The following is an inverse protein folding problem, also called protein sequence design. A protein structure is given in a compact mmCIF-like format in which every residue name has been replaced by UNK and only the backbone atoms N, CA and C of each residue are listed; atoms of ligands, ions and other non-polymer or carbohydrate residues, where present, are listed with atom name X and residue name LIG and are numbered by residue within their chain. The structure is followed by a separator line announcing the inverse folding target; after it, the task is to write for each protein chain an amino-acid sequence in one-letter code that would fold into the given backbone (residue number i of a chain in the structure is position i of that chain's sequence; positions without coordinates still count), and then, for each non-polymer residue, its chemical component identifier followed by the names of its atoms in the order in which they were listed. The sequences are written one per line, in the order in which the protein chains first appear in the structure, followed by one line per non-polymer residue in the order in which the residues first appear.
data_IF_843896583778
#
_entry.id   IF_843896583778
#
_cell.length_a   1.000
_cell.length_b   1.000
_cell.length_c   1.000
_cell.angle_alpha   90.00
_cell.angle_beta   90.00
_cell.angle_gamma   90.00
#
_symmetry.space_group_name_H-M   'P 1'
#
loop_
_entity.id
_entity.type
_entity.pdbx_description
1 polymer ?
#
# COMPACT_ATOMS: atom_id res chain seq x y z
N UNK A 1 29.33 -27.19 -53.09
CA UNK A 1 28.25 -26.38 -53.38
C UNK A 1 27.82 -26.70 -51.94
N UNK A 2 27.98 -26.02 -50.37
CA UNK A 2 27.91 -26.45 -49.15
C UNK A 2 28.03 -25.82 -48.71
N UNK A 3 28.14 -24.71 -48.36
CA UNK A 3 27.97 -22.87 -47.97
C UNK A 3 26.90 -22.49 -47.43
N UNK A 4 26.44 -22.41 -48.24
CA UNK A 4 24.48 -21.92 -47.77
C UNK A 4 23.83 -22.34 -46.95
N UNK A 5 23.90 -23.80 -46.49
CA UNK A 5 22.93 -24.83 -45.90
C UNK A 5 23.86 -24.45 -44.50
N UNK A 6 25.24 -24.51 -43.93
CA UNK A 6 25.88 -23.90 -42.77
C UNK A 6 25.27 -22.59 -41.95
N UNK A 7 25.31 -21.48 -43.23
CA UNK A 7 25.16 -20.06 -43.14
C UNK A 7 23.84 -19.98 -42.44
N UNK A 8 22.82 -20.38 -42.98
CA UNK A 8 21.62 -20.35 -42.14
C UNK A 8 20.89 -20.75 -41.18
N UNK A 9 21.66 -21.98 -40.87
CA UNK A 9 22.08 -22.74 -39.53
C UNK A 9 22.35 -21.54 -38.55
N UNK A 10 23.49 -21.16 -38.64
CA UNK A 10 24.26 -19.85 -37.86
C UNK A 10 23.43 -19.32 -37.39
N UNK A 11 22.38 -18.33 -38.44
CA UNK A 11 21.90 -17.26 -38.16
C UNK A 11 20.25 -18.08 -37.14
N UNK A 12 19.79 -18.85 -37.47
CA UNK A 12 18.75 -19.24 -36.67
C UNK A 12 19.44 -19.37 -35.32
N UNK A 13 19.97 -19.97 -35.36
CA UNK A 13 21.07 -20.41 -34.02
C UNK A 13 20.84 -19.20 -32.95
N UNK A 14 21.99 -18.05 -33.89
CA UNK A 14 21.84 -16.88 -32.86
C UNK A 14 20.58 -16.40 -32.77
N UNK A 15 19.85 -16.23 -33.80
CA UNK A 15 18.44 -15.45 -33.52
C UNK A 15 17.77 -16.25 -32.07
N UNK A 16 17.59 -17.72 -31.73
CA UNK A 16 17.13 -18.08 -31.03
C UNK A 16 18.02 -17.91 -29.44
N UNK A 17 19.42 -17.70 -29.75
CA UNK A 17 20.12 -17.73 -28.45
C UNK A 17 19.59 -15.80 -27.84
N UNK A 18 19.71 -15.30 -29.02
CA UNK A 18 19.83 -13.63 -28.90
C UNK A 18 17.90 -13.32 -28.55
N UNK A 19 17.01 -14.26 -28.25
CA UNK A 19 15.82 -13.99 -27.66
C UNK A 19 15.55 -14.96 -26.54
N UNK A 20 16.38 -16.37 -26.18
CA UNK A 20 16.56 -16.53 -24.95
C UNK A 20 16.83 -15.59 -24.53
N UNK A 21 18.15 -14.56 -24.16
CA UNK A 21 18.78 -13.90 -23.68
C UNK A 21 18.15 -12.48 -23.50
N UNK A 22 17.27 -12.04 -24.54
CA UNK A 22 16.44 -10.46 -24.21
C UNK A 22 15.29 -12.00 -23.31
N UNK A 23 14.67 -12.75 -23.32
CA UNK A 23 13.77 -12.92 -22.28
C UNK A 23 14.10 -13.30 -21.10
N UNK A 24 15.32 -13.83 -20.94
CA UNK A 24 15.91 -13.81 -19.84
C UNK A 24 15.97 -12.59 -18.64
N UNK A 25 16.61 -11.86 -19.68
CA UNK A 25 17.09 -10.41 -18.90
C UNK A 25 15.62 -9.80 -18.39
N UNK A 26 14.61 -9.80 -19.97
CA UNK A 26 13.37 -9.09 -19.35
C UNK A 26 12.77 -9.86 -18.19
N UNK A 27 12.50 -11.03 -17.73
CA UNK A 27 12.03 -11.66 -16.46
C UNK A 27 12.72 -11.17 -15.14
N UNK A 28 14.24 -11.40 -15.64
CA UNK A 28 15.18 -10.25 -14.58
C UNK A 28 15.22 -9.26 -14.39
N UNK A 29 14.34 -8.59 -15.10
CA UNK A 29 14.38 -6.87 -14.81
C UNK A 29 13.24 -6.69 -14.30
N UNK A 30 12.42 -7.53 -14.53
CA UNK A 30 10.91 -7.55 -14.18
C UNK A 30 10.38 -7.52 -12.88
N UNK A 31 11.23 -8.90 -12.44
CA UNK A 31 10.84 -9.48 -11.24
C UNK A 31 11.87 -9.25 -10.06
N UNK A 32 13.18 -8.72 -10.45
CA UNK A 32 14.09 -8.39 -9.88
C UNK A 32 14.69 -6.67 -9.84
N UNK A 33 14.90 -6.43 -10.62
CA UNK A 33 15.51 -4.80 -11.01
C UNK A 33 14.63 -3.89 -10.81
N UNK A 34 13.12 -3.93 -11.16
CA UNK A 34 11.85 -2.94 -11.40
C UNK A 34 11.20 -2.94 -9.74
N UNK A 35 11.33 -3.88 -9.36
CA UNK A 35 10.81 -3.67 -7.82
C UNK A 35 12.33 -3.09 -6.87
N UNK A 36 13.51 -2.88 -6.77
CA UNK A 36 14.90 -2.72 -6.33
C UNK A 36 14.91 -1.43 -6.59
N UNK A 37 14.54 -1.08 -7.88
CA UNK A 37 14.58 0.49 -8.29
C UNK A 37 13.89 1.60 -7.55
N UNK A 38 12.16 0.83 -8.41
CA UNK A 38 11.25 1.44 -7.20
C UNK A 38 11.30 1.98 -5.61
N UNK A 39 11.80 0.92 -5.10
CA UNK A 39 11.86 1.18 -3.44
C UNK A 39 13.06 2.41 -3.65
N UNK A 40 14.31 1.86 -4.17
CA UNK A 40 15.60 2.83 -4.05
C UNK A 40 15.38 4.11 -4.13
N UNK A 41 14.78 4.67 -5.71
CA UNK A 41 13.60 5.65 -5.79
C UNK A 41 12.78 6.61 -4.71
N UNK A 42 11.73 5.54 -4.08
CA UNK A 42 11.22 5.58 -2.83
C UNK A 42 11.95 6.41 -1.34
N UNK A 43 13.00 5.47 -1.52
CA UNK A 43 13.56 5.42 -0.16
C UNK A 43 14.31 7.12 -0.39
N UNK A 44 14.51 7.40 -1.58
CA UNK A 44 15.78 8.57 -1.90
C UNK A 44 14.36 9.88 -1.70
N UNK A 45 13.23 9.69 -2.26
CA UNK A 45 12.75 10.60 -2.18
C UNK A 45 12.08 11.15 -0.34
N UNK A 46 12.07 9.46 0.04
CA UNK A 46 11.75 10.09 1.28
C UNK A 46 13.17 10.84 2.27
N UNK A 47 14.25 10.40 1.85
CA UNK A 47 14.89 11.30 2.41
C UNK A 47 15.60 12.36 2.17
N UNK A 48 15.11 13.11 0.97
CA UNK A 48 14.96 14.20 -0.21
C UNK A 48 13.91 14.80 1.22
N UNK A 49 13.30 14.19 1.29
CA UNK A 49 11.86 15.24 2.26
C UNK A 49 12.17 15.54 3.37
N UNK A 50 12.89 14.31 3.98
CA UNK A 50 13.27 14.62 5.47
C UNK A 50 14.26 15.66 5.46
N UNK A 51 15.38 15.66 5.11
CA UNK A 51 16.24 16.97 4.31
C UNK A 51 15.84 18.21 4.34
N UNK A 52 14.40 18.28 3.86
CA UNK A 52 13.81 19.51 3.70
C UNK A 52 12.82 20.04 4.60
N UNK A 53 12.18 18.91 5.40
CA UNK A 53 11.21 18.99 6.23
C UNK A 53 11.66 18.34 7.52
N UNK A 54 12.67 18.68 8.37
CA UNK A 54 13.23 18.06 9.33
C UNK A 54 12.20 18.20 10.63
N UNK A 55 11.44 18.36 10.74
CA UNK A 55 10.26 18.86 11.55
C UNK A 55 9.53 17.24 12.29
N UNK A 56 10.36 17.68 13.68
CA UNK A 56 10.33 16.34 14.26
C UNK A 56 8.67 16.29 14.96
N UNK A 57 8.16 15.31 14.82
CA UNK A 57 6.80 14.70 14.75
C UNK A 57 6.68 14.30 16.29
N UNK A 58 5.92 14.94 17.04
CA UNK A 58 5.88 14.71 18.94
C UNK A 58 4.48 14.65 18.87
N UNK A 59 3.51 14.67 18.48
CA UNK A 59 2.16 14.57 18.33
C UNK A 59 1.48 14.25 16.96
N UNK A 60 1.14 12.99 16.92
CA UNK A 60 -0.08 12.80 15.91
C UNK A 60 -1.48 12.82 16.33
N UNK A 61 -2.05 14.17 15.25
CA UNK A 61 -4.06 14.35 15.71
C UNK A 61 -4.47 13.58 13.98
N UNK A 62 -5.63 12.30 14.48
CA UNK A 62 -5.98 11.89 13.63
C UNK A 62 -7.91 12.76 13.14
N UNK A 63 -8.32 12.89 11.94
CA UNK A 63 -9.12 13.32 11.30
C UNK A 63 -9.46 12.15 10.54
N UNK A 64 -11.22 12.10 10.83
CA UNK A 64 -11.46 11.02 10.07
C UNK A 64 -12.68 12.07 8.90
N UNK A 65 -12.20 12.15 7.52
CA UNK A 65 -12.61 13.18 6.62
C UNK A 65 -13.95 12.79 6.41
N UNK A 66 -14.61 11.28 6.46
CA UNK A 66 -15.89 11.09 6.29
C UNK A 66 -16.14 10.01 7.00
N UNK A 67 -17.44 9.85 7.35
CA UNK A 67 -18.12 8.88 8.23
C UNK A 67 -18.41 7.56 7.62
N UNK A 68 -18.33 7.65 6.41
CA UNK A 68 -18.45 6.25 5.17
C UNK A 68 -17.50 6.48 3.89
N UNK A 69 -17.74 4.97 3.64
CA UNK A 69 -16.62 5.06 1.95
C UNK A 69 -17.63 4.47 1.10
N UNK A 70 -18.58 5.08 0.79
CA UNK A 70 -19.89 4.91 0.02
C UNK A 70 -19.76 3.98 -1.40
N UNK A 71 -18.83 3.99 -2.02
CA UNK A 71 -18.34 3.52 -3.19
C UNK A 71 -17.30 2.34 -2.70
N UNK A 72 -16.81 1.80 -1.67
CA UNK A 72 -16.08 0.99 -1.64
C UNK A 72 -16.15 -0.11 -2.31
N UNK A 73 -14.86 -0.28 -3.30
CA UNK A 73 -14.87 -1.56 -4.07
C UNK A 73 -14.99 -2.95 -3.27
N UNK A 74 -16.10 -3.82 -3.78
CA UNK A 74 -15.43 -5.65 -3.12
C UNK A 74 -14.48 -6.41 -3.69
N UNK A 75 -13.74 -7.13 -3.32
CA UNK A 75 -13.29 -8.19 -3.61
C UNK A 75 -11.83 -7.95 -4.37
N UNK A 76 -11.43 -6.69 -3.85
CA UNK A 76 -10.15 -5.70 -4.35
C UNK A 76 -8.69 -6.49 -3.86
N UNK A 77 -7.82 -5.57 -4.47
CA UNK A 77 -6.32 -5.97 -3.65
C UNK A 77 -6.06 -5.32 -2.64
N UNK A 78 -5.02 -5.38 -1.90
CA UNK A 78 -4.52 -4.78 -0.74
C UNK A 78 -4.30 -3.25 -0.99
N UNK A 79 -3.70 -3.39 -2.23
CA UNK A 79 -2.89 -1.84 -2.01
C UNK A 79 -4.27 -0.82 -2.19
N UNK A 80 -5.13 -2.05 -3.10
CA UNK A 80 -6.73 -0.81 -3.14
C UNK A 80 -7.46 -0.38 -2.03
N UNK A 81 -7.25 -1.28 -1.35
CA UNK A 81 -8.04 -1.08 0.74
C UNK A 81 -7.41 0.20 1.03
N UNK A 82 -5.69 -0.09 1.40
CA UNK A 82 -5.02 0.52 2.13
C UNK A 82 -5.00 1.83 1.14
N UNK A 83 -5.09 1.66 0.11
CA UNK A 83 -5.30 3.41 -0.35
C UNK A 83 -6.41 4.63 -0.23
N UNK A 84 -7.96 3.34 -0.11
CA UNK A 84 -9.30 3.92 -0.05
C UNK A 84 -9.19 4.56 1.47
N UNK A 85 -8.49 3.24 2.36
CA UNK A 85 -8.74 3.61 3.62
C UNK A 85 -7.62 4.69 4.23
N UNK A 86 -6.40 4.92 3.90
CA UNK A 86 -5.44 6.07 4.18
C UNK A 86 -6.30 7.56 3.56
N UNK A 87 -7.04 7.12 2.06
CA UNK A 87 -7.18 8.68 1.93
C UNK A 87 -8.83 9.09 2.80
N UNK A 88 -9.23 7.59 3.54
CA UNK A 88 -10.04 8.44 4.72
C UNK A 88 -10.30 9.34 5.67
N UNK A 89 -8.52 9.43 6.47
CA UNK A 89 -8.13 10.04 7.01
C UNK A 89 -7.42 11.38 6.91
N UNK A 90 -7.04 12.30 7.78
CA UNK A 90 -5.72 13.04 7.52
C UNK A 90 -5.21 12.78 9.13
N UNK A 91 -4.23 13.25 8.42
CA UNK A 91 -2.73 13.15 9.91
C UNK A 91 -2.17 14.64 9.85
N UNK A 92 -2.28 14.98 11.67
CA UNK A 92 -1.82 16.34 11.59
C UNK A 92 -0.89 15.94 12.83
N UNK A 93 0.43 16.96 12.83
CA UNK A 93 1.36 17.09 13.81
C UNK A 93 1.05 18.06 15.16
N UNK A 94 1.96 18.56 15.83
CA UNK A 94 1.75 18.92 17.17
C UNK A 94 0.95 20.90 16.99
N UNK A 95 1.99 21.21 15.45
CA UNK A 95 0.95 22.61 15.28
C UNK A 95 -0.25 22.55 14.32
N UNK A 96 -0.86 21.26 13.80
CA UNK A 96 -1.75 21.14 13.35
C UNK A 96 -1.60 21.56 11.37
N UNK A 97 -0.06 20.61 11.33
CA UNK A 97 0.41 21.09 9.55
C UNK A 97 0.12 19.32 9.44
N UNK A 98 0.04 19.48 8.24
CA UNK A 98 -0.40 18.16 7.83
C UNK A 98 1.23 16.96 7.77
N UNK A 99 0.52 15.66 8.75
CA UNK A 99 1.50 14.63 7.53
C UNK A 99 1.42 13.73 7.29
N UNK A 100 2.46 13.69 6.26
CA UNK A 100 2.29 12.50 5.13
C UNK A 100 2.10 11.55 5.79
N UNK A 101 1.45 10.53 5.03
CA UNK A 101 0.80 9.05 5.22
C UNK A 101 2.50 8.27 5.02
N UNK A 102 3.21 8.36 3.87
CA UNK A 102 4.26 7.57 4.16
C UNK A 102 5.45 7.99 5.15
N UNK A 103 5.40 9.20 6.24
CA UNK A 103 6.03 9.52 7.51
C UNK A 103 5.70 8.58 8.77
N UNK A 104 4.27 7.68 8.40
CA UNK A 104 3.87 6.95 9.27
C UNK A 104 3.90 5.41 8.79
N UNK A 105 3.57 4.57 10.09
CA UNK A 105 3.26 3.48 9.71
C UNK A 105 1.71 3.49 10.02
N UNK A 106 1.03 2.91 9.34
CA UNK A 106 -0.36 2.63 9.30
C UNK A 106 -1.07 1.25 9.54
N UNK A 107 -1.69 1.43 10.85
CA UNK A 107 -2.26 -0.33 11.07
C UNK A 107 -4.12 0.29 11.12
N UNK A 108 -4.66 -0.99 10.44
CA UNK A 108 -6.13 -0.02 9.83
C UNK A 108 -6.64 -1.36 10.91
N UNK A 109 -8.09 -0.98 11.93
CA UNK A 109 -8.66 -1.50 12.73
C UNK A 109 -10.05 -1.56 12.40
N UNK A 110 -10.27 -2.86 12.67
CA UNK A 110 -11.57 -3.06 11.71
C UNK A 110 -12.51 -3.35 12.98
N UNK A 111 -13.97 -3.41 13.44
CA UNK A 111 -15.19 -3.86 14.10
C UNK A 111 -16.27 -4.20 13.08
N UNK A 112 -16.60 -5.60 13.38
CA UNK A 112 -17.99 -5.99 13.20
C UNK A 112 -19.49 -6.02 14.11
N UNK A 113 -20.26 -5.81 13.86
CA UNK A 113 -21.13 -5.02 15.03
C UNK A 113 -21.87 -6.50 15.87
N UNK A 114 -20.81 -7.38 15.64
CA UNK A 114 -20.87 -8.76 16.37
C UNK A 114 -19.82 -8.69 17.82
N UNK A 115 -18.96 -7.80 17.90
CA UNK A 115 -18.18 -7.76 18.74
C UNK A 115 -16.58 -8.19 18.11
N UNK A 116 -16.65 -8.50 17.14
CA UNK A 116 -15.33 -9.04 16.41
C UNK A 116 -14.49 -7.82 16.08
N UNK A 117 -12.90 -7.98 16.28
CA UNK A 117 -12.17 -7.11 16.05
C UNK A 117 -11.43 -7.77 14.80
N UNK A 118 -11.43 -7.84 13.95
CA UNK A 118 -10.68 -8.00 12.81
C UNK A 118 -9.25 -7.17 12.84
N UNK A 119 -7.99 -7.65 12.19
CA UNK A 119 -7.14 -7.23 11.77
C UNK A 119 -7.36 -7.17 10.46
N UNK A 120 -6.17 -6.82 9.55
CA UNK A 120 -6.42 -6.27 8.40
C UNK A 120 -6.46 -7.30 7.33
N UNK A 121 -5.33 -8.46 7.78
CA UNK A 121 -5.64 -9.29 7.20
C UNK A 121 -6.89 -10.77 7.58
N UNK A 122 -7.33 -10.67 8.49
CA UNK A 122 -9.09 -11.08 8.85
C UNK A 122 -9.57 -10.59 8.02
N UNK A 123 -9.52 -9.36 7.94
CA UNK A 123 -10.84 -7.99 6.91
C UNK A 123 -10.48 -9.13 5.24
N UNK A 124 -9.12 -9.00 4.73
CA UNK A 124 -8.92 -9.61 3.26
C UNK A 124 -9.38 -10.61 2.99
N UNK A 125 -9.48 -11.51 4.33
CA UNK A 125 -9.79 -13.02 3.78
C UNK A 125 -11.54 -13.13 3.78
N UNK A 126 -12.10 -12.54 4.49
CA UNK A 126 -13.23 -12.80 4.96
C UNK A 126 -14.27 -11.65 4.90
N UNK A 127 -14.00 -10.67 4.82
CA UNK A 127 -15.28 -9.77 4.89
C UNK A 127 -14.65 -8.41 3.15
N UNK A 128 -13.77 -8.80 2.65
CA UNK A 128 -13.45 -8.37 1.40
C UNK A 128 -15.11 -8.52 0.35
N UNK A 129 -15.52 -9.06 0.59
CA UNK A 129 -17.17 -9.25 -0.44
C UNK A 129 -18.24 -8.89 0.09
N UNK A 130 -18.25 -7.43 1.11
CA UNK A 130 -18.70 -6.27 1.66
C UNK A 130 -19.63 -7.45 1.87
N UNK A 131 -20.31 -8.35 2.34
CA UNK A 131 -21.28 -8.96 3.26
C UNK A 131 -21.63 -8.67 4.91
N UNK A 132 -20.25 -7.88 5.28
CA UNK A 132 -20.63 -7.84 6.96
C UNK A 132 -20.86 -5.85 6.43
N UNK A 133 -21.49 -5.22 7.59
CA UNK A 133 -21.46 -4.32 8.01
C UNK A 133 -20.27 -3.64 8.83
N UNK A 134 -18.84 -2.99 8.54
CA UNK A 134 -17.64 -2.79 9.41
C UNK A 134 -17.50 -1.84 9.68
N UNK A 135 -17.11 -1.18 10.94
CA UNK A 135 -15.88 -0.01 11.24
C UNK A 135 -14.84 -0.26 10.84
N UNK A 136 -14.24 0.66 10.59
CA UNK A 136 -12.76 0.86 10.31
C UNK A 136 -12.08 2.41 10.79
N UNK A 137 -10.91 2.08 11.67
CA UNK A 137 -10.09 3.03 12.05
C UNK A 137 -8.69 2.38 11.87
N UNK A 138 -7.67 3.88 12.32
CA UNK A 138 -6.56 3.49 11.97
C UNK A 138 -5.15 3.67 13.54
N UNK A 139 -4.27 2.77 13.84
CA UNK A 139 -3.12 3.28 14.23
C UNK A 139 -2.45 4.03 13.52
N UNK A 140 -1.88 5.26 13.47
CA UNK A 140 -1.07 6.03 13.19
C UNK A 140 0.25 5.87 13.95
N UNK A 141 1.48 5.49 13.60
CA UNK A 141 2.79 5.64 14.72
C UNK A 141 3.79 6.19 13.42
N UNK A 142 4.63 7.47 14.04
CA UNK A 142 5.91 7.85 13.52
C UNK A 142 6.48 6.85 13.35
N UNK A 143 7.05 6.87 11.94
CA UNK A 143 8.34 6.05 11.63
C UNK A 143 9.94 6.40 12.14
N UNK A 144 9.77 7.71 12.65
CA UNK A 144 11.10 8.49 13.04
C UNK A 144 11.23 8.12 14.89
N UNK A 145 10.08 8.48 15.03
CA UNK A 145 9.65 7.89 16.71
C UNK A 145 8.42 6.73 16.90
N UNK A 146 8.77 5.46 17.36
CA UNK A 146 7.69 4.48 17.39
C UNK A 146 6.93 4.71 18.58
N UNK A 147 7.11 6.17 19.58
CA UNK A 147 6.50 5.63 20.85
C UNK A 147 5.13 7.29 20.36
N UNK A 148 5.71 7.70 19.20
CA UNK A 148 4.61 9.07 19.08
C UNK A 148 3.38 8.25 18.04
N UNK A 149 2.61 8.07 18.83
CA UNK A 149 1.42 6.92 18.57
C UNK A 149 -0.09 8.11 18.70
N UNK A 150 -1.07 7.82 17.61
CA UNK A 150 -2.85 8.09 17.81
C UNK A 150 -3.49 6.85 17.28
N UNK A 151 -4.25 6.94 17.74
CA UNK A 151 -5.44 5.59 17.15
C UNK A 151 -6.91 5.99 17.55
N UNK A 152 -7.80 5.84 16.39
CA UNK A 152 -8.82 6.44 16.46
C UNK A 152 -9.84 5.49 16.92
N UNK A 153 -10.66 5.52 17.95
CA UNK A 153 -11.67 4.78 17.84
C UNK A 153 -12.57 4.32 17.21
N UNK A 154 -12.57 2.66 17.32
CA UNK A 154 -13.34 2.05 16.68
C UNK A 154 -14.70 0.94 17.37
N UNK A 155 -15.74 0.99 17.35
CA UNK A 155 -16.49 0.66 18.39
C UNK A 155 -17.96 0.60 17.01
N UNK A 156 -18.93 -0.45 17.67
CA UNK A 156 -20.50 -0.26 17.24
C UNK A 156 -21.03 1.16 16.46
N UNK A 157 -20.54 2.42 17.11
CA UNK A 157 -21.10 3.53 16.68
C UNK A 157 -19.54 4.23 16.30
N UNK A 158 -18.40 4.17 17.15
CA UNK A 158 -16.87 5.06 16.19
C UNK A 158 -16.42 4.40 15.64
N UNK A 159 -15.85 5.38 14.44
CA UNK A 159 -15.00 4.58 13.13
C UNK A 159 -15.60 5.15 11.72
N UNK A 160 -15.32 4.85 11.04
CA UNK A 160 -15.61 5.00 9.54
C UNK A 160 -16.23 3.73 8.95
N UNK A 161 -17.88 4.31 8.55
CA UNK A 161 -18.76 2.82 8.07
C UNK A 161 -17.79 2.26 7.03
N UNK A 162 -17.71 1.02 6.54
CA UNK A 162 -17.22 0.50 5.42
C UNK A 162 -18.16 -0.46 4.97
N UNK A 163 -18.35 -0.65 4.03
CA UNK A 163 -19.92 -1.56 3.61
C UNK A 163 -20.88 -1.51 4.32
N UNK A 164 -21.44 -0.48 4.03
CA UNK A 164 -22.63 -0.46 4.42
C UNK A 164 -24.25 -1.02 4.13
N UNK A 165 -24.78 -0.94 5.14
CA UNK A 165 -26.20 -2.09 4.54
C UNK A 165 -26.74 -1.26 3.34
N UNK A 166 -26.64 -2.11 2.96
CA UNK A 166 -27.71 -1.79 1.12
C UNK A 166 -29.11 -1.60 1.08
#
# INVERSE_FOLDING_TARGET
MTEGASQGLFVIVAIVIFGIFVLISYVLFKDTLKPSLANIFTDGLEQAEDAVDPKVITKITIVEKTNEIKNLKKNQTEEYYISEFTNSFEFRNQDGDIIKSRKLNLEFKFHDRSTTYPNFQEFMNSYIDGHSNLRMGVTATSKADKTVTATTKVNGISGITIFGSL
#
